data_IF_737090303750
#
_entry.id   IF_737090303750
#
_cell.length_a   1.000
_cell.length_b   1.000
_cell.length_c   1.000
_cell.angle_alpha   90.00
_cell.angle_beta   90.00
_cell.angle_gamma   90.00
#
_symmetry.space_group_name_H-M   'P 1'
#
loop_
_entity.id
_entity.type
_entity.pdbx_description
1 polymer ?
#
# COMPACT_ATOMS: atom_id res chain seq x y z
N UNK A 1 24.69 30.05 45.88
CA UNK A 1 25.18 30.87 44.72
C UNK A 1 24.44 30.41 43.40
N UNK A 2 23.60 30.66 42.86
CA UNK A 2 23.04 30.83 41.59
C UNK A 2 23.00 28.94 40.95
N UNK A 3 22.13 28.19 40.64
CA UNK A 3 21.40 27.82 39.28
C UNK A 3 20.69 28.33 38.32
N UNK A 4 21.40 28.46 37.34
CA UNK A 4 20.46 28.59 35.56
C UNK A 4 20.82 27.70 34.94
N UNK A 5 19.82 27.00 34.64
CA UNK A 5 20.19 25.38 33.70
C UNK A 5 19.67 26.57 32.30
N UNK A 6 20.78 26.09 31.29
CA UNK A 6 20.00 26.35 29.89
C UNK A 6 18.90 26.16 29.39
N UNK A 7 18.05 26.62 29.75
CA UNK A 7 16.73 26.22 29.05
C UNK A 7 16.56 26.66 27.54
N UNK A 8 17.11 24.99 26.72
CA UNK A 8 17.06 25.08 25.28
C UNK A 8 15.17 25.10 24.74
N UNK A 9 15.33 26.43 24.65
CA UNK A 9 13.77 26.60 23.83
C UNK A 9 13.69 25.56 22.57
N UNK A 10 13.16 24.44 23.02
CA UNK A 10 12.62 23.51 21.75
C UNK A 10 11.17 24.16 21.41
N UNK A 11 11.10 24.49 19.77
CA UNK A 11 10.29 24.92 18.94
C UNK A 11 9.14 24.39 19.27
N UNK A 12 8.01 25.21 19.69
CA UNK A 12 7.05 24.54 19.47
C UNK A 12 6.35 24.59 17.91
N UNK A 13 6.14 23.98 17.15
CA UNK A 13 6.32 23.36 15.94
C UNK A 13 4.57 23.79 15.93
N UNK A 14 4.22 24.52 15.06
CA UNK A 14 2.82 24.88 14.80
C UNK A 14 1.87 24.07 15.38
N UNK A 15 1.45 22.56 15.23
CA UNK A 15 1.29 21.96 15.32
C UNK A 15 0.83 21.41 16.61
N UNK A 16 1.41 22.03 17.43
CA UNK A 16 1.33 21.92 19.35
C UNK A 16 0.76 23.36 19.38
N UNK A 17 0.76 24.39 18.93
CA UNK A 17 -0.18 25.48 19.58
C UNK A 17 -1.72 25.52 19.65
N UNK A 18 -2.21 26.01 20.92
CA UNK A 18 -3.68 26.17 21.18
C UNK A 18 -4.41 26.96 20.30
N UNK A 19 -4.28 26.90 19.42
CA UNK A 19 -5.19 27.58 18.63
C UNK A 19 -6.29 26.55 18.41
N UNK A 20 -7.46 27.08 17.91
CA UNK A 20 -8.89 26.27 18.04
C UNK A 20 -8.85 25.51 16.90
N UNK A 21 -8.50 25.91 15.43
CA UNK A 21 -7.93 24.67 14.30
C UNK A 21 -7.03 23.87 14.49
N UNK A 22 -5.70 23.66 14.90
CA UNK A 22 -4.47 22.94 15.64
C UNK A 22 -5.78 21.94 16.37
N UNK A 23 -6.06 22.48 17.30
CA UNK A 23 -6.87 21.22 18.44
C UNK A 23 -8.37 20.58 17.94
N UNK A 24 -8.61 21.16 17.34
CA UNK A 24 -10.00 20.91 17.11
C UNK A 24 -10.14 19.37 15.71
N UNK A 25 -9.39 20.23 14.63
CA UNK A 25 -8.98 19.59 13.40
C UNK A 25 -7.79 18.28 13.19
N UNK A 26 -6.58 19.56 13.14
CA UNK A 26 -5.43 18.88 13.03
C UNK A 26 -4.84 17.87 14.18
N UNK A 27 -4.78 18.14 15.12
CA UNK A 27 -4.11 16.83 16.13
C UNK A 27 -5.42 15.48 16.11
N UNK A 28 -6.80 15.84 15.80
CA UNK A 28 -7.86 14.55 15.87
C UNK A 28 -7.40 13.68 14.81
N UNK A 29 -7.37 14.48 13.24
CA UNK A 29 -6.67 13.97 12.10
C UNK A 29 -5.20 13.23 12.18
N UNK A 30 -4.11 13.82 12.97
CA UNK A 30 -3.18 13.29 13.09
C UNK A 30 -3.09 11.69 13.94
N UNK A 31 -3.89 12.41 15.20
CA UNK A 31 -4.18 10.83 15.63
C UNK A 31 -5.05 9.65 15.03
N UNK A 32 -5.73 10.43 14.37
CA UNK A 32 -6.69 9.46 13.36
C UNK A 32 -5.68 8.39 12.34
N UNK A 33 -4.69 9.30 11.79
CA UNK A 33 -3.78 8.85 11.03
C UNK A 33 -2.66 7.53 11.78
N UNK A 34 -2.48 8.08 13.48
CA UNK A 34 -1.72 7.07 14.02
C UNK A 34 -2.39 6.04 14.58
N UNK A 35 -3.69 5.71 14.07
CA UNK A 35 -3.77 4.05 14.43
C UNK A 35 -4.28 3.35 13.12
N UNK A 36 -3.26 2.38 13.14
CA UNK A 36 -3.15 1.24 12.38
C UNK A 36 -4.40 0.42 11.50
N UNK A 37 -5.75 1.25 12.56
CA UNK A 37 -7.07 0.77 11.77
C UNK A 37 -7.48 1.74 10.95
N UNK A 38 -6.80 3.09 10.89
CA UNK A 38 -7.74 4.45 10.17
C UNK A 38 -7.66 3.90 9.02
N UNK A 39 -6.20 3.87 8.36
CA UNK A 39 -6.13 3.13 6.58
C UNK A 39 -6.73 2.51 6.40
N UNK A 40 -7.06 1.44 7.13
CA UNK A 40 -8.05 0.37 6.63
C UNK A 40 -9.45 0.76 6.37
N UNK A 41 -9.68 1.71 7.10
CA UNK A 41 -11.08 2.34 7.54
C UNK A 41 -11.49 3.46 6.28
N UNK A 42 -9.99 4.09 5.63
CA UNK A 42 -10.31 5.26 4.89
C UNK A 42 -10.21 4.35 3.38
N UNK A 43 -9.42 3.12 3.52
CA UNK A 43 -9.23 2.51 2.27
C UNK A 43 -10.29 1.61 1.54
N UNK A 44 -11.51 1.14 2.84
CA UNK A 44 -12.87 0.77 2.70
C UNK A 44 -13.67 1.51 2.46
N UNK A 45 -13.59 2.57 2.88
CA UNK A 45 -14.73 4.10 2.17
C UNK A 45 -14.43 4.19 1.25
N UNK A 46 -13.30 4.32 0.92
CA UNK A 46 -12.92 4.46 -0.91
C UNK A 46 -13.36 3.75 -2.05
N UNK A 47 -13.29 2.19 -1.48
CA UNK A 47 -13.55 1.43 -2.37
C UNK A 47 -14.97 1.03 -2.45
N UNK A 48 -15.85 1.46 -1.48
CA UNK A 48 -17.19 1.54 -1.65
C UNK A 48 -17.34 2.57 -2.32
N UNK A 49 -17.17 4.17 -2.02
CA UNK A 49 -17.59 5.57 -2.82
C UNK A 49 -16.82 4.90 -4.04
N UNK A 50 -15.65 4.73 -4.75
CA UNK A 50 -16.04 3.88 -6.38
C UNK A 50 -16.53 3.56 -6.59
N UNK A 51 -17.23 1.68 -5.88
CA UNK A 51 -18.08 1.03 -6.35
C UNK A 51 -19.49 1.93 -6.53
N UNK A 52 -20.26 2.76 -5.62
CA UNK A 52 -21.17 3.07 -5.58
C UNK A 52 -21.15 4.24 -6.57
N UNK A 53 -20.56 4.97 -7.11
CA UNK A 53 -19.88 6.18 -8.01
C UNK A 53 -20.00 5.31 -9.61
N UNK A 54 -19.27 3.55 -9.75
CA UNK A 54 -18.86 3.24 -11.16
C UNK A 54 -20.13 2.53 -11.39
N UNK A 55 -20.92 1.95 -10.72
CA UNK A 55 -22.16 1.42 -10.38
C UNK A 55 -23.39 2.20 -10.84
N UNK A 56 -23.65 3.48 -9.99
CA UNK A 56 -24.95 4.32 -10.11
C UNK A 56 -24.99 4.68 -11.54
N UNK A 57 -26.22 5.74 -11.35
CA UNK A 57 -26.53 6.34 -12.42
C UNK A 57 -26.00 7.35 -13.56
N UNK A 58 -25.05 7.63 -12.56
CA UNK A 58 -23.60 8.22 -13.04
C UNK A 58 -22.08 7.60 -13.61
N UNK A 59 -22.30 6.31 -13.60
CA UNK A 59 -21.06 5.84 -13.96
C UNK A 59 -20.41 5.61 -15.02
N UNK A 60 -21.43 6.22 -16.10
CA UNK A 60 -20.44 6.95 -17.20
C UNK A 60 -19.58 8.37 -17.29
N UNK A 61 -20.19 8.71 -16.06
CA UNK A 61 -18.94 10.04 -15.52
C UNK A 61 -18.00 9.38 -14.76
N UNK A 62 -17.58 8.09 -14.09
CA UNK A 62 -16.75 7.65 -13.48
C UNK A 62 -15.73 7.33 -14.83
N UNK A 63 -15.84 6.69 -15.16
CA UNK A 63 -15.15 6.64 -16.59
C UNK A 63 -14.49 7.47 -17.75
N UNK A 64 -15.52 8.29 -17.53
CA UNK A 64 -14.96 9.83 -18.65
C UNK A 64 -14.24 10.47 -17.71
N UNK A 65 -13.98 10.17 -16.41
CA UNK A 65 -13.18 10.78 -15.28
C UNK A 65 -11.90 10.17 -15.57
N UNK A 66 -11.49 8.86 -15.70
CA UNK A 66 -10.43 8.51 -15.18
C UNK A 66 -10.08 8.47 -16.53
N UNK A 67 -10.83 8.22 -18.16
CA UNK A 67 -10.08 7.95 -19.00
C UNK A 67 -10.06 9.86 -19.82
N UNK A 68 -9.82 10.86 -19.30
CA UNK A 68 -9.43 11.83 -19.73
C UNK A 68 -8.05 11.53 -19.71
N UNK A 69 -7.37 12.54 -20.69
CA UNK A 69 -6.12 11.85 -21.10
C UNK A 69 -5.39 13.53 -20.37
N UNK A 70 -4.22 12.96 -19.93
CA UNK A 70 -2.98 14.18 -19.59
C UNK A 70 -2.21 14.38 -20.70
N UNK A 71 -2.16 15.39 -21.68
CA UNK A 71 -1.25 15.53 -22.82
C UNK A 71 0.01 16.44 -22.24
N UNK A 72 0.95 16.37 -22.26
CA UNK A 72 2.17 17.17 -21.43
C UNK A 72 3.03 16.94 -22.74
N UNK A 73 3.12 18.43 -23.64
CA UNK A 73 3.92 18.19 -24.76
C UNK A 73 5.19 19.05 -24.53
N UNK A 74 6.69 19.14 -24.56
CA UNK A 74 7.29 19.63 -23.64
C UNK A 74 8.79 19.46 -24.87
N UNK A 75 8.75 20.08 -26.40
CA UNK A 75 9.67 19.89 -27.28
C UNK A 75 9.41 18.51 -27.78
N UNK A 76 10.66 17.68 -27.84
CA UNK A 76 11.05 16.22 -28.55
C UNK A 76 10.04 15.53 -27.50
N UNK A 77 9.47 15.60 -25.96
CA UNK A 77 9.01 14.89 -25.21
C UNK A 77 7.11 15.14 -25.33
N UNK A 78 6.94 13.86 -25.73
CA UNK A 78 5.66 13.69 -25.55
C UNK A 78 4.98 12.91 -24.99
N UNK A 79 3.89 13.14 -23.51
CA UNK A 79 3.59 12.43 -22.67
C UNK A 79 2.09 12.14 -22.94
N UNK A 80 1.30 11.02 -22.90
CA UNK A 80 0.04 11.08 -23.58
C UNK A 80 -0.82 9.83 -22.88
N UNK A 81 -1.21 10.16 -21.60
CA UNK A 81 -1.40 8.98 -20.80
C UNK A 81 -2.63 9.21 -20.50
N UNK A 82 -3.93 8.47 -19.91
CA UNK A 82 -4.87 8.45 -19.21
C UNK A 82 -4.71 8.99 -17.99
N UNK A 83 -5.23 9.34 -17.04
CA UNK A 83 -5.86 10.46 -15.75
C UNK A 83 -5.37 8.88 -14.82
N UNK A 84 -6.10 7.70 -15.32
CA UNK A 84 -6.09 6.07 -14.72
C UNK A 84 -4.63 6.26 -14.40
N UNK A 85 -3.76 5.71 -15.67
CA UNK A 85 -2.68 5.08 -15.88
C UNK A 85 -1.63 5.84 -15.07
N UNK A 86 -1.48 7.56 -15.13
CA UNK A 86 -0.89 8.78 -14.45
C UNK A 86 -0.99 8.50 -13.01
N UNK A 87 -1.85 8.27 -12.42
CA UNK A 87 -2.79 8.09 -11.46
C UNK A 87 -1.80 7.15 -10.77
N UNK A 88 -1.92 5.75 -11.21
CA UNK A 88 -1.87 4.18 -11.08
C UNK A 88 -0.30 4.59 -10.80
N UNK A 89 1.09 5.01 -11.75
CA UNK A 89 2.16 4.90 -11.97
C UNK A 89 2.64 5.62 -10.64
N UNK A 90 1.95 6.96 -10.55
CA UNK A 90 2.49 7.82 -9.65
C UNK A 90 2.35 7.80 -8.12
N UNK A 91 0.81 7.26 -8.22
CA UNK A 91 0.82 6.33 -6.33
C UNK A 91 1.84 5.03 -6.46
N UNK A 92 1.60 4.36 -7.30
CA UNK A 92 2.60 3.09 -6.97
C UNK A 92 3.87 3.46 -6.90
N UNK A 93 4.61 4.25 -7.23
CA UNK A 93 5.82 4.51 -7.39
C UNK A 93 5.80 5.30 -5.41
N UNK A 94 5.10 6.05 -5.06
CA UNK A 94 5.45 6.42 -3.85
C UNK A 94 5.04 5.18 -3.03
N UNK A 95 4.14 4.46 -3.25
CA UNK A 95 4.06 3.36 -2.41
C UNK A 95 5.11 1.89 -2.32
N UNK A 96 5.74 1.64 -3.55
CA UNK A 96 6.71 0.93 -3.61
C UNK A 96 8.26 1.09 -3.24
N UNK A 97 8.27 2.69 -3.21
CA UNK A 97 9.20 3.83 -2.50
C UNK A 97 9.17 3.21 -0.88
N UNK A 98 8.25 3.66 -0.29
CA UNK A 98 7.74 3.18 1.29
C UNK A 98 8.04 1.88 1.22
N UNK A 99 7.69 0.80 0.72
CA UNK A 99 7.52 -0.39 0.94
C UNK A 99 8.83 -0.75 1.02
N UNK A 100 10.20 0.09 -0.02
CA UNK A 100 11.43 -0.10 -0.35
C UNK A 100 12.12 -0.03 0.89
N UNK A 101 11.68 1.06 1.28
CA UNK A 101 12.31 1.56 2.77
C UNK A 101 12.18 0.49 3.69
N UNK A 102 10.84 0.44 4.03
CA UNK A 102 10.83 -0.96 4.76
C UNK A 102 11.86 -1.78 4.83
N UNK A 103 11.21 -2.84 3.71
CA UNK A 103 12.59 -4.01 3.32
C UNK A 103 13.84 -3.49 3.72
N UNK A 104 14.24 -2.02 3.19
CA UNK A 104 15.95 -1.85 3.84
C UNK A 104 15.76 -1.83 5.48
N UNK A 105 15.09 -1.31 5.87
CA UNK A 105 14.80 -1.20 7.24
C UNK A 105 14.52 -2.71 8.24
N UNK A 106 13.75 -3.57 7.90
CA UNK A 106 13.61 -4.90 7.78
C UNK A 106 14.81 -5.52 8.06
N UNK A 107 15.78 -5.80 6.76
CA UNK A 107 17.05 -6.16 6.61
C UNK A 107 17.63 -5.69 7.21
N UNK A 108 18.35 -4.72 7.61
CA UNK A 108 19.36 -4.18 8.40
C UNK A 108 19.29 -4.55 10.13
N UNK A 109 18.03 -4.00 10.39
CA UNK A 109 17.78 -3.60 11.98
C UNK A 109 16.34 -4.74 12.46
N UNK A 110 15.71 -4.95 11.96
CA UNK A 110 14.59 -6.01 11.66
C UNK A 110 14.59 -7.35 11.90
N UNK A 111 13.53 -8.15 11.79
CA UNK A 111 13.04 -9.60 11.42
C UNK A 111 13.80 -10.69 10.71
N UNK A 112 14.02 -9.77 9.55
CA UNK A 112 14.16 -10.14 8.43
C UNK A 112 16.05 -10.02 8.50
N UNK A 113 16.84 -9.52 9.12
CA UNK A 113 18.40 -10.04 9.30
C UNK A 113 18.84 -11.07 9.56
N UNK A 114 18.27 -11.96 10.23
CA UNK A 114 18.45 -13.66 10.96
C UNK A 114 17.58 -14.20 9.78
N UNK A 115 18.34 -14.87 9.13
CA UNK A 115 18.40 -15.77 8.21
C UNK A 115 17.11 -16.85 8.11
N UNK A 116 17.40 -17.48 9.46
CA UNK A 116 16.62 -18.49 10.33
C UNK A 116 15.23 -17.73 10.14
N UNK A 117 15.27 -16.44 10.79
CA UNK A 117 13.77 -15.72 10.81
C UNK A 117 13.21 -15.23 9.78
N UNK A 118 13.58 -15.06 8.83
CA UNK A 118 13.86 -14.86 7.55
C UNK A 118 12.73 -15.71 6.59
N UNK A 119 13.70 -16.97 6.72
CA UNK A 119 12.92 -17.49 5.56
C UNK A 119 11.28 -18.59 5.92
N UNK A 120 11.23 -18.06 7.08
CA UNK A 120 9.21 -19.02 7.86
C UNK A 120 8.35 -17.73 6.98
N UNK A 121 8.43 -17.04 6.73
CA UNK A 121 7.58 -15.57 5.86
C UNK A 121 8.15 -15.35 4.29
N UNK A 122 9.31 -15.74 4.09
CA UNK A 122 9.40 -16.20 2.65
C UNK A 122 9.47 -17.37 1.80
N UNK A 123 9.20 -18.11 2.56
CA UNK A 123 8.62 -20.09 1.98
C UNK A 123 7.05 -19.60 1.84
N UNK A 124 6.65 -18.84 3.10
CA UNK A 124 5.19 -18.89 3.31
C UNK A 124 4.75 -18.01 2.10
N UNK A 125 5.51 -16.91 1.75
CA UNK A 125 5.21 -16.09 0.46
C UNK A 125 5.25 -16.80 -1.12
N UNK A 126 6.56 -17.09 -1.01
CA UNK A 126 6.61 -17.64 -2.25
C UNK A 126 5.37 -18.89 -2.57
N UNK A 127 5.08 -19.54 -1.48
CA UNK A 127 3.77 -20.71 -1.72
C UNK A 127 2.53 -20.24 -1.84
N UNK A 128 2.32 -18.61 -1.09
CA UNK A 128 0.89 -18.21 -1.44
C UNK A 128 0.84 -17.10 -2.83
N UNK A 129 2.30 -16.93 -3.47
CA UNK A 129 2.18 -16.78 -4.53
C UNK A 129 2.38 -17.40 -5.90
N UNK A 130 2.28 -18.72 -5.75
CA UNK A 130 2.96 -20.02 -6.61
C UNK A 130 1.84 -20.86 -6.54
N UNK A 131 0.60 -21.10 -5.85
CA UNK A 131 -0.22 -22.01 -5.39
C UNK A 131 -1.26 -20.79 -5.76
N UNK A 132 -1.80 -19.61 -5.88
CA UNK A 132 -2.43 -19.25 -6.54
C UNK A 132 -2.80 -18.76 -7.80
N UNK A 133 -1.33 -18.47 -8.06
CA UNK A 133 -1.11 -18.48 -9.72
C UNK A 133 -1.05 -19.53 -10.53
N UNK A 134 -1.01 -20.69 -9.85
CA UNK A 134 -0.81 -22.22 -10.58
C UNK A 134 -2.59 -22.85 -10.76
N UNK A 135 -3.51 -22.46 -9.48
CA UNK A 135 -4.59 -22.69 -9.96
C UNK A 135 -5.16 -21.88 -10.87
N UNK A 136 -4.98 -20.23 -10.83
CA UNK A 136 -5.50 -19.99 -12.21
C UNK A 136 -5.33 -20.28 -13.55
N UNK A 137 -3.74 -20.28 -13.42
CA UNK A 137 -3.48 -20.93 -15.00
C UNK A 137 -4.29 -22.65 -15.25
N UNK A 138 -4.27 -23.46 -13.80
CA UNK A 138 -5.20 -24.65 -14.31
C UNK A 138 -6.51 -24.10 -14.55
N UNK A 139 -7.42 -23.40 -14.27
CA UNK A 139 -8.35 -22.89 -15.14
C UNK A 139 -8.91 -22.39 -16.30
N UNK A 140 -7.69 -22.01 -16.63
CA UNK A 140 -7.88 -20.69 -17.38
C UNK A 140 -6.95 -21.20 -18.39
N UNK A 141 -6.05 -22.24 -18.70
CA UNK A 141 -5.32 -22.96 -19.47
C UNK A 141 -5.97 -23.95 -20.70
N UNK A 142 -7.51 -24.11 -20.21
CA UNK A 142 -8.12 -25.09 -21.48
C UNK A 142 -9.05 -23.51 -22.37
N UNK A 143 -9.17 -22.47 -21.68
CA UNK A 143 -9.67 -21.56 -22.94
C UNK A 143 -9.07 -20.84 -23.91
N UNK A 144 -7.77 -21.07 -23.86
CA UNK A 144 -7.20 -20.34 -24.85
C UNK A 144 -7.21 -18.64 -25.29
N UNK A 145 -6.22 -17.68 -24.82
CA UNK A 145 -6.42 -16.44 -25.25
C UNK A 145 -5.60 -15.30 -24.21
N UNK A 146 -5.97 -14.24 -24.33
CA UNK A 146 -5.17 -13.32 -23.52
C UNK A 146 -6.04 -13.41 -22.01
N UNK A 147 -6.14 -14.13 -21.47
CA UNK A 147 -6.86 -14.71 -20.03
C UNK A 147 -5.59 -15.44 -19.43
N UNK A 148 -4.61 -16.15 -20.09
CA UNK A 148 -3.48 -16.52 -19.66
C UNK A 148 -2.64 -15.77 -19.31
N UNK A 149 -2.25 -14.65 -20.07
CA UNK A 149 -1.58 -13.49 -19.31
C UNK A 149 -1.77 -12.97 -18.03
N UNK A 150 -3.28 -12.98 -17.33
CA UNK A 150 -3.12 -12.29 -16.16
C UNK A 150 -3.25 -13.58 -14.95
N UNK A 151 -1.85 -14.52 -15.03
CA UNK A 151 -1.59 -15.79 -14.10
C UNK A 151 -0.74 -14.81 -12.70
N UNK A 152 -0.47 -13.52 -12.96
CA UNK A 152 -0.04 -12.79 -12.13
C UNK A 152 -0.71 -12.06 -10.82
N UNK A 153 -1.73 -11.73 -11.64
CA UNK A 153 -2.93 -11.22 -10.51
C UNK A 153 -3.11 -12.04 -9.27
N UNK A 154 -3.45 -13.41 -9.23
CA UNK A 154 -3.65 -13.41 -7.70
C UNK A 154 -2.49 -13.61 -7.24
N UNK A 155 -1.63 -13.60 -7.51
CA UNK A 155 -0.41 -13.42 -6.08
C UNK A 155 -0.29 -12.54 -5.80
N UNK A 156 -0.58 -11.19 -5.66
CA UNK A 156 -0.49 -10.23 -5.06
C UNK A 156 -1.57 -9.72 -4.06
N UNK A 157 -1.11 -9.73 -2.36
CA UNK A 157 -1.72 -9.58 -1.34
C UNK A 157 -1.89 -7.93 -0.91
N UNK A 158 -2.69 -7.39 -1.01
CA UNK A 158 -3.16 -6.38 -0.49
C UNK A 158 -2.69 -5.62 1.23
N UNK A 159 -1.46 -4.98 1.48
CA UNK A 159 -1.00 -5.04 2.57
C UNK A 159 -1.62 -3.99 4.10
N UNK A 160 -1.97 -2.96 3.33
CA UNK A 160 -2.47 -2.03 3.68
C UNK A 160 -4.31 -2.45 4.58
N UNK A 161 -5.28 -3.27 3.54
CA UNK A 161 -6.61 -3.91 3.75
C UNK A 161 -6.32 -5.09 4.84
N UNK A 162 -5.26 -5.77 4.77
CA UNK A 162 -4.51 -7.25 5.85
C UNK A 162 -4.52 -6.61 7.10
N UNK A 163 -3.28 -5.56 7.52
CA UNK A 163 -3.33 -4.70 8.52
C UNK A 163 -4.62 -4.52 9.06
N UNK A 164 -5.54 -3.50 8.31
CA UNK A 164 -6.50 -2.93 8.44
C UNK A 164 -7.68 -3.89 9.66
N UNK A 165 -7.80 -4.98 8.31
CA UNK A 165 -9.00 -5.80 9.22
C UNK A 165 -7.51 -6.56 10.25
N UNK A 166 -6.92 -6.80 10.68
CA UNK A 166 -6.25 -7.07 12.19
C UNK A 166 -6.12 -6.21 12.97
N UNK A 167 -6.33 -5.00 12.57
CA UNK A 167 -6.23 -3.70 13.49
C UNK A 167 -7.22 -3.67 14.18
N UNK A 168 -8.41 -4.29 13.28
CA UNK A 168 -10.34 -3.99 13.70
C UNK A 168 -10.46 -5.40 15.06
N UNK A 169 -9.54 -6.59 14.61
CA UNK A 169 -9.76 -7.86 15.78
C UNK A 169 -9.19 -7.09 16.79
N UNK A 170 -8.57 -6.30 16.81
CA UNK A 170 -7.36 -5.92 18.52
C UNK A 170 -6.78 -6.60 18.90
N UNK A 171 -7.14 -7.05 19.74
CA UNK A 171 -6.16 -8.02 21.71
C UNK A 171 -6.26 -9.24 20.93
N UNK A 172 -7.31 -9.68 19.53
CA UNK A 172 -7.49 -11.14 19.83
C UNK A 172 -6.28 -11.76 18.72
N UNK A 173 -5.56 -10.91 17.85
CA UNK A 173 -4.29 -11.13 17.45
C UNK A 173 -3.15 -10.60 17.82
N UNK A 174 -2.20 -11.54 17.94
CA UNK A 174 -0.88 -11.69 19.13
C UNK A 174 -0.42 -11.10 18.04
N UNK A 175 0.76 -9.90 18.91
CA UNK A 175 1.64 -9.56 18.24
C UNK A 175 2.86 -9.94 16.97
N UNK A 176 3.09 -10.60 17.32
CA UNK A 176 3.68 -11.64 16.51
C UNK A 176 2.86 -12.01 15.16
N UNK A 177 1.90 -12.06 15.44
CA UNK A 177 0.52 -12.68 13.81
C UNK A 177 0.82 -11.21 13.14
N UNK A 178 0.75 -10.22 14.13
CA UNK A 178 0.76 -8.77 12.90
C UNK A 178 2.02 -8.89 12.10
N UNK A 179 3.20 -8.73 12.94
CA UNK A 179 4.91 -8.95 12.27
C UNK A 179 4.91 -9.80 11.58
N UNK A 180 4.33 -11.48 11.43
CA UNK A 180 4.54 -12.63 10.26
C UNK A 180 3.81 -11.96 9.21
N UNK A 181 2.29 -11.53 9.44
CA UNK A 181 1.81 -11.10 8.35
C UNK A 181 2.24 -9.76 7.24
N UNK A 182 3.34 -8.83 7.87
CA UNK A 182 3.37 -7.86 7.44
C UNK A 182 4.97 -8.19 6.79
N UNK A 183 6.25 -8.89 7.67
CA UNK A 183 6.98 -9.93 6.64
C UNK A 183 6.11 -10.55 5.65
N UNK A 184 4.89 -11.41 5.44
CA UNK A 184 4.69 -12.07 4.43
C UNK A 184 4.19 -11.13 3.40
N UNK A 185 3.48 -10.10 3.54
CA UNK A 185 3.20 -9.08 2.69
C UNK A 185 4.19 -8.42 1.95
N UNK A 186 4.93 -8.06 2.68
CA UNK A 186 6.78 -7.11 1.81
C UNK A 186 6.98 -8.55 1.00
N UNK A 187 7.25 -9.59 1.31
CA UNK A 187 7.75 -10.73 0.84
C UNK A 187 6.94 -10.95 -0.59
N UNK A 188 5.61 -11.18 -0.10
CA UNK A 188 4.59 -10.80 -1.80
C UNK A 188 4.73 -9.76 -2.62
N UNK A 189 4.84 -8.99 -2.47
CA UNK A 189 4.72 -7.44 -2.88
C UNK A 189 6.12 -7.14 -3.69
N UNK A 190 7.22 -7.80 -3.39
CA UNK A 190 8.41 -8.02 -4.12
C UNK A 190 8.44 -8.93 -4.73
N UNK A 191 7.83 -10.13 -4.76
CA UNK A 191 7.65 -11.28 -5.28
C UNK A 191 6.92 -10.68 -7.12
N UNK A 192 5.83 -10.15 -6.52
CA UNK A 192 4.77 -9.89 -7.44
C UNK A 192 5.40 -8.75 -8.52
N UNK A 193 6.02 -7.51 -8.12
CA UNK A 193 6.29 -6.62 -8.55
C UNK A 193 7.98 -7.31 -9.48
N UNK A 194 8.50 -8.51 -8.78
CA UNK A 194 9.38 -8.83 -9.83
C UNK A 194 9.03 -9.50 -11.08
N UNK A 195 8.07 -9.94 -10.77
CA UNK A 195 7.30 -11.16 -11.57
C UNK A 195 6.93 -10.29 -12.51
N UNK A 196 5.95 -9.59 -12.28
CA UNK A 196 5.39 -8.50 -13.33
C UNK A 196 6.48 -7.49 -14.31
N UNK A 197 8.00 -7.08 -13.62
CA UNK A 197 8.87 -6.69 -13.88
C UNK A 197 9.62 -7.43 -15.08
N UNK A 198 9.49 -8.98 -14.64
CA UNK A 198 10.38 -10.03 -15.83
C UNK A 198 9.41 -10.47 -17.00
N UNK A 199 8.15 -11.00 -16.54
CA UNK A 199 7.46 -11.24 -17.51
C UNK A 199 6.08 -11.09 -18.09
N UNK A 200 6.04 -9.21 -17.93
CA UNK A 200 5.27 -8.14 -18.38
C UNK A 200 5.82 -6.98 -19.01
N UNK A 201 7.06 -7.24 -19.75
CA UNK A 201 7.90 -6.33 -20.73
C UNK A 201 7.39 -6.82 -22.06
#
# INVERSE_FOLDING_TARGET
>A
MAGNRHDARIHQTWINSDRSVPTRFVRPFVRFTQISASSGIVLLLATIAALIWSNGPFGDTYKTFWDTHLEINLGPIHFDESLKHFVNDGLMAIFFFVVGLEIKRELVVGDLKDRKQAALPAIAAIGGMVVPALIFIAFVAGEGGEATRGWGIPMATDIAFSIGIISLLGSRVSSGAKLFLLALAIADDIGAIAVIAIFYT
#
